data_IF_319771670389
#
_entry.id   IF_319771670389
#
_cell.length_a   1.000
_cell.length_b   1.000
_cell.length_c   1.000
_cell.angle_alpha   90.00
_cell.angle_beta   90.00
_cell.angle_gamma   90.00
#
_symmetry.space_group_name_H-M   'P 1'
#
loop_
_entity.id
_entity.type
_entity.pdbx_description
1 polymer ?
#
# COMPACT_ATOMS: atom_id res chain seq x y z
N UNK A 1 19.29 -4.57 37.32
CA UNK A 1 19.20 -4.61 36.40
C UNK A 1 17.76 -3.75 35.77
N UNK A 2 18.13 -3.35 34.68
CA UNK A 2 17.19 -2.07 34.39
C UNK A 2 15.76 -3.15 34.39
N UNK A 3 14.53 -2.21 34.50
CA UNK A 3 13.02 -3.05 35.10
C UNK A 3 12.17 -2.10 33.98
N UNK A 4 11.29 -3.15 33.76
CA UNK A 4 9.76 -3.01 32.81
C UNK A 4 9.69 -1.98 32.95
N UNK A 5 8.97 -0.82 34.44
CA UNK A 5 8.91 0.11 34.82
C UNK A 5 9.53 1.40 34.27
N UNK A 6 10.67 1.38 34.32
CA UNK A 6 12.14 2.24 33.95
C UNK A 6 12.08 2.47 32.65
N UNK A 7 11.91 1.49 31.79
CA UNK A 7 12.23 1.34 30.43
C UNK A 7 10.78 1.92 29.88
N UNK A 8 9.47 1.92 30.63
CA UNK A 8 7.92 2.17 29.97
C UNK A 8 7.97 3.78 30.15
N UNK A 9 8.82 4.30 31.45
CA UNK A 9 8.93 5.60 31.86
C UNK A 9 9.94 5.78 30.68
N UNK A 10 10.83 5.70 30.48
CA UNK A 10 11.37 6.91 29.49
C UNK A 10 10.95 6.35 27.71
N UNK A 11 10.24 5.53 27.54
CA UNK A 11 9.21 5.53 26.33
C UNK A 11 8.51 6.53 26.26
N UNK A 12 7.74 7.08 27.02
CA UNK A 12 6.79 8.04 27.53
C UNK A 12 7.27 9.40 27.29
N UNK A 13 8.29 9.62 28.45
CA UNK A 13 9.51 10.24 28.09
C UNK A 13 9.68 10.91 26.77
N UNK A 14 10.23 10.01 26.08
CA UNK A 14 10.52 10.14 24.35
C UNK A 14 9.65 10.31 23.52
N UNK A 15 7.86 10.13 24.44
CA UNK A 15 6.21 10.59 23.41
C UNK A 15 6.16 10.04 22.75
N UNK A 16 6.77 8.67 23.43
CA UNK A 16 5.90 7.14 22.40
C UNK A 16 4.58 6.77 22.85
N UNK A 17 3.27 6.55 22.20
CA UNK A 17 2.01 6.51 22.89
C UNK A 17 1.71 5.54 23.88
N UNK A 18 2.41 4.49 23.86
CA UNK A 18 2.32 2.97 24.44
C UNK A 18 3.17 2.27 24.47
N UNK A 19 3.79 1.14 24.96
CA UNK A 19 4.82 0.56 24.93
C UNK A 19 4.17 -1.32 25.53
N UNK A 20 4.68 -1.60 25.10
CA UNK A 20 4.49 -3.60 25.72
C UNK A 20 5.90 -4.93 25.40
N UNK A 21 5.48 -5.55 25.87
CA UNK A 21 6.49 -6.79 25.95
C UNK A 21 6.04 -8.11 25.28
N UNK A 22 7.17 -8.67 25.02
CA UNK A 22 6.79 -10.36 24.28
C UNK A 22 7.81 -10.76 24.16
N UNK A 23 7.98 -12.14 24.15
CA UNK A 23 9.27 -12.94 23.70
C UNK A 23 9.69 -12.96 22.77
N UNK A 24 11.00 -13.36 22.39
CA UNK A 24 12.08 -13.34 21.27
C UNK A 24 11.71 -15.06 20.82
N UNK A 25 10.53 -15.17 21.19
CA UNK A 25 10.47 -16.53 19.98
C UNK A 25 9.40 -16.61 18.66
N UNK A 26 9.75 -17.34 17.69
CA UNK A 26 9.68 -17.22 16.22
C UNK A 26 7.84 -16.76 16.00
N UNK A 27 7.47 -16.30 15.26
CA UNK A 27 6.26 -15.99 15.01
C UNK A 27 5.34 -17.19 13.85
N UNK A 28 5.09 -18.29 14.42
CA UNK A 28 4.77 -19.88 13.62
C UNK A 28 3.39 -19.37 13.08
N UNK A 29 2.88 -18.56 13.55
CA UNK A 29 1.28 -18.38 12.99
C UNK A 29 1.97 -17.70 11.17
N UNK A 30 2.73 -15.93 11.66
CA UNK A 30 3.31 -15.21 10.97
C UNK A 30 4.18 -16.74 9.35
N UNK A 31 5.07 -17.29 9.87
CA UNK A 31 5.64 -17.86 9.03
C UNK A 31 4.52 -19.01 8.08
N UNK A 32 3.81 -19.07 8.79
CA UNK A 32 2.60 -20.42 7.69
C UNK A 32 2.04 -19.61 7.04
N UNK A 33 1.52 -18.36 7.47
CA UNK A 33 0.86 -17.57 6.65
C UNK A 33 1.29 -16.84 5.28
N UNK A 34 3.02 -16.73 5.17
CA UNK A 34 4.11 -16.16 4.47
C UNK A 34 4.20 -17.33 3.59
N UNK A 35 4.39 -18.49 3.61
CA UNK A 35 4.27 -19.86 3.63
C UNK A 35 3.04 -20.07 2.33
N UNK A 36 1.61 -20.05 3.06
CA UNK A 36 0.56 -20.19 2.03
C UNK A 36 0.74 -19.14 1.11
N UNK A 37 0.81 -17.99 1.41
CA UNK A 37 0.95 -16.67 0.16
C UNK A 37 2.16 -16.56 -0.22
N UNK A 38 3.32 -17.16 -0.53
CA UNK A 38 4.51 -16.83 -1.20
C UNK A 38 4.73 -16.26 -2.25
N UNK A 39 3.50 -16.61 -3.11
CA UNK A 39 3.82 -15.73 -4.69
C UNK A 39 3.43 -14.31 -4.12
N UNK A 40 2.48 -14.08 -3.49
CA UNK A 40 1.80 -12.72 -3.08
C UNK A 40 3.58 -11.27 -2.55
N UNK A 41 4.22 -12.04 -1.96
CA UNK A 41 5.44 -11.85 -1.61
C UNK A 41 6.92 -11.49 -1.82
N UNK A 42 6.50 -12.28 -3.12
CA UNK A 42 7.80 -12.67 -4.12
C UNK A 42 8.46 -11.05 -4.37
N UNK A 43 7.57 -9.40 -4.18
CA UNK A 43 8.64 -8.46 -4.43
C UNK A 43 9.35 -8.33 -3.16
N UNK A 44 8.89 -8.72 -1.60
CA UNK A 44 9.77 -8.31 -0.99
C UNK A 44 11.22 -8.69 -0.67
N UNK A 45 12.03 -9.77 -1.36
CA UNK A 45 13.46 -9.85 -1.80
C UNK A 45 13.84 -8.91 -2.09
N UNK A 46 13.38 -8.12 -3.79
CA UNK A 46 13.68 -7.42 -4.39
C UNK A 46 13.96 -6.16 -3.96
N UNK A 47 12.96 -5.74 -2.50
CA UNK A 47 13.61 -4.46 -1.67
C UNK A 47 14.28 -4.68 -1.18
N UNK A 48 15.08 -6.16 -0.79
CA UNK A 48 15.91 -6.29 0.84
C UNK A 48 15.80 -6.81 1.59
N UNK A 49 14.16 -7.46 1.58
CA UNK A 49 12.91 -7.52 3.14
C UNK A 49 13.10 -9.26 2.97
N UNK A 50 13.87 -9.42 3.69
CA UNK A 50 13.67 -10.54 4.27
C UNK A 50 12.58 -11.12 5.11
N UNK A 51 11.57 -11.79 4.74
CA UNK A 51 10.45 -11.92 5.77
C UNK A 51 10.06 -12.60 6.56
N UNK A 52 10.88 -13.75 5.75
CA UNK A 52 10.80 -15.60 6.79
C UNK A 52 11.60 -15.32 7.70
N UNK A 53 13.11 -14.60 7.50
CA UNK A 53 14.35 -14.92 8.35
C UNK A 53 13.54 -13.79 9.41
N UNK A 54 12.91 -12.52 9.33
CA UNK A 54 12.69 -11.47 10.23
C UNK A 54 11.73 -12.24 11.32
N UNK A 55 10.47 -13.11 10.59
CA UNK A 55 9.49 -13.94 11.90
C UNK A 55 10.60 -14.84 12.32
N UNK A 56 11.72 -15.28 12.46
CA UNK A 56 12.52 -15.47 13.60
C UNK A 56 13.70 -14.14 14.13
N UNK A 57 13.21 -14.21 15.41
CA UNK A 57 13.57 -13.05 16.01
C UNK A 57 15.37 -13.57 16.42
N UNK A 58 15.59 -14.45 16.85
CA UNK A 58 17.08 -15.18 16.71
C UNK A 58 17.92 -15.33 15.29
N UNK A 59 17.08 -15.19 14.40
CA UNK A 59 18.00 -15.24 12.76
C UNK A 59 18.81 -13.45 12.88
N UNK A 60 17.89 -12.44 13.42
CA UNK A 60 18.41 -11.35 13.16
C UNK A 60 19.59 -11.00 14.41
N UNK A 61 19.18 -11.44 15.57
CA UNK A 61 20.16 -11.19 17.20
C UNK A 61 19.98 -12.72 17.60
N UNK A 62 20.71 -13.37 18.09
CA UNK A 62 20.76 -14.68 17.85
C UNK A 62 21.05 -14.78 19.73
N UNK A 63 21.39 -13.62 20.30
CA UNK A 63 20.88 -13.62 21.78
C UNK A 63 19.92 -13.28 22.29
N UNK A 64 19.17 -12.74 21.44
CA UNK A 64 17.33 -12.20 21.82
C UNK A 64 16.51 -13.16 22.69
N UNK A 65 15.77 -12.59 23.43
CA UNK A 65 15.43 -12.99 24.80
C UNK A 65 14.00 -12.26 24.86
N UNK A 66 13.63 -10.67 24.57
CA UNK A 66 12.53 -10.38 24.48
C UNK A 66 12.61 -9.49 23.35
N UNK A 67 11.32 -8.87 23.49
CA UNK A 67 11.17 -8.28 21.86
C UNK A 67 10.27 -7.01 23.19
N UNK A 68 10.91 -5.43 22.41
CA UNK A 68 9.79 -4.28 23.55
C UNK A 68 9.52 -3.75 22.10
N UNK A 69 8.14 -3.49 21.85
CA UNK A 69 7.49 -2.81 21.32
C UNK A 69 6.85 -1.46 21.53
N UNK A 70 7.67 0.01 20.67
CA UNK A 70 7.09 1.05 21.28
C UNK A 70 5.86 1.25 20.05
N UNK A 71 4.71 2.06 20.50
CA UNK A 71 4.30 2.80 19.74
C UNK A 71 4.29 3.99 19.58
N UNK A 72 4.10 3.92 18.07
CA UNK A 72 4.06 5.61 17.39
C UNK A 72 2.88 5.97 17.25
N UNK A 73 2.31 7.48 17.45
CA UNK A 73 1.26 7.86 16.57
C UNK A 73 1.84 8.53 15.65
N UNK A 74 1.58 8.71 14.80
CA UNK A 74 2.10 9.23 13.20
C UNK A 74 0.53 10.59 12.74
N UNK A 75 -0.56 10.41 13.58
CA UNK A 75 -1.65 11.26 12.98
C UNK A 75 -2.01 11.92 14.67
N UNK A 76 -1.12 13.33 14.85
CA UNK A 76 -1.79 13.95 16.15
C UNK A 76 -1.60 15.76 15.70
N UNK A 77 -1.47 15.77 14.31
CA UNK A 77 -1.22 16.89 13.42
C UNK A 77 -2.29 16.62 12.56
N UNK A 78 -2.61 17.65 11.98
CA UNK A 78 -4.00 17.94 11.03
C UNK A 78 -2.68 18.35 9.75
N UNK A 79 -2.89 17.61 8.86
CA UNK A 79 -2.23 17.85 7.56
C UNK A 79 -2.65 18.53 6.42
N UNK A 80 -2.45 19.41 5.36
CA UNK A 80 -3.48 19.87 4.90
C UNK A 80 -3.77 19.29 3.71
N UNK A 81 -5.64 19.56 3.80
CA UNK A 81 -6.34 18.31 2.80
C UNK A 81 -6.10 18.65 1.36
N UNK A 82 -5.27 19.32 0.58
CA UNK A 82 -4.63 19.10 -0.34
C UNK A 82 -3.82 17.94 -0.78
N UNK A 83 -2.95 17.39 0.26
CA UNK A 83 -2.11 16.60 0.48
C UNK A 83 -3.18 15.23 0.86
N UNK A 84 -4.18 15.30 1.85
CA UNK A 84 -4.71 13.83 2.23
C UNK A 84 -5.27 13.43 1.18
N UNK A 85 -5.56 14.25 0.31
CA UNK A 85 -6.71 13.94 -0.80
C UNK A 85 -5.82 12.79 -2.04
N UNK A 86 -4.61 12.88 -1.46
CA UNK A 86 -3.96 12.43 -2.97
C UNK A 86 -2.43 11.38 -1.91
N UNK A 87 -2.24 11.51 -1.19
CA UNK A 87 -0.99 10.85 -0.12
C UNK A 87 -1.67 9.97 1.06
N UNK A 88 -1.40 8.86 1.59
CA UNK A 88 -1.20 7.83 2.73
C UNK A 88 -0.71 8.87 4.09
N UNK A 89 -1.50 8.99 5.01
CA UNK A 89 -1.07 9.82 6.22
C UNK A 89 0.83 9.73 6.54
N UNK A 90 0.89 8.22 7.08
CA UNK A 90 1.85 7.79 7.47
C UNK A 90 2.83 8.33 7.07
N UNK A 91 2.76 9.04 5.31
CA UNK A 91 4.17 9.18 4.58
C UNK A 91 4.01 10.78 4.76
N UNK A 92 3.52 11.42 4.94
CA UNK A 92 3.34 13.19 4.60
C UNK A 92 3.72 13.82 5.83
N UNK A 93 4.37 13.21 7.14
CA UNK A 93 5.88 13.56 7.81
C UNK A 93 6.87 12.58 8.62
N UNK A 94 7.25 11.88 7.39
CA UNK A 94 8.06 11.22 7.57
C UNK A 94 9.45 10.86 7.40
N UNK A 95 10.42 10.85 8.96
CA UNK A 95 11.83 11.67 8.89
C UNK A 95 13.01 10.73 9.01
N UNK A 96 12.70 9.36 8.65
CA UNK A 96 13.61 8.72 8.19
C UNK A 96 14.80 9.26 7.44
N UNK A 97 14.69 10.04 6.68
CA UNK A 97 15.78 10.43 6.16
C UNK A 97 16.01 11.83 6.07
N UNK A 98 15.47 12.55 6.94
CA UNK A 98 15.66 13.99 7.47
C UNK A 98 16.06 13.68 8.79
N UNK A 99 15.66 12.52 9.77
CA UNK A 99 16.52 12.21 11.03
C UNK A 99 16.60 12.92 11.88
N UNK A 100 15.38 13.86 11.95
CA UNK A 100 15.04 15.14 12.46
C UNK A 100 13.31 14.76 13.63
N UNK A 101 13.23 13.59 14.04
CA UNK A 101 11.83 13.30 14.88
C UNK A 101 11.81 12.11 15.35
N UNK A 102 11.00 11.01 14.87
CA UNK A 102 10.82 9.37 15.30
C UNK A 102 12.84 8.57 15.25
N UNK A 103 13.12 8.76 14.57
CA UNK A 103 14.55 8.39 14.18
C UNK A 103 15.56 9.07 15.70
N UNK A 104 15.40 10.41 15.78
CA UNK A 104 15.94 10.56 16.92
C UNK A 104 15.47 10.29 18.27
N UNK A 105 14.13 9.89 18.20
CA UNK A 105 13.87 9.55 19.55
C UNK A 105 13.94 7.92 19.62
N UNK A 106 14.07 6.72 18.79
CA UNK A 106 14.41 6.14 18.70
C UNK A 106 16.14 5.69 18.79
N UNK A 107 16.88 6.30 18.48
CA UNK A 107 17.89 6.82 18.62
C UNK A 107 18.73 7.26 20.05
N UNK A 108 18.02 7.79 20.91
CA UNK A 108 17.94 7.96 21.95
C UNK A 108 17.52 7.29 22.78
N UNK A 109 15.89 6.15 23.02
CA UNK A 109 16.10 4.90 23.07
C UNK A 109 16.78 3.55 23.21
N UNK A 110 17.10 3.57 22.32
CA UNK A 110 18.49 2.79 21.99
C UNK A 110 19.57 3.04 22.99
N UNK A 111 19.98 4.32 22.90
CA UNK A 111 21.00 4.82 23.82
C UNK A 111 20.55 4.74 25.24
N UNK A 112 19.80 5.01 25.84
CA UNK A 112 19.23 4.22 27.09
C UNK A 112 19.67 3.08 27.31
N UNK A 113 18.78 1.88 26.31
CA UNK A 113 18.89 0.99 27.03
C UNK A 113 20.60 -0.04 26.91
N UNK A 114 21.26 0.68 26.14
CA UNK A 114 22.55 0.33 25.75
C UNK A 114 23.58 1.20 27.06
N UNK A 115 22.70 2.14 27.82
CA UNK A 115 23.60 2.59 29.25
C UNK A 115 23.41 1.80 30.34
N UNK A 116 21.75 1.50 30.19
CA UNK A 116 21.68 0.27 31.24
C UNK A 116 22.23 -1.09 30.49
N UNK A 117 22.80 -1.36 30.12
CA UNK A 117 23.75 -2.60 29.53
C UNK A 117 22.36 -3.91 29.14
N UNK A 118 21.72 -2.82 28.60
CA UNK A 118 20.81 -3.95 27.56
C UNK A 118 21.41 -3.60 26.20
N UNK A 119 21.75 -5.11 25.43
CA UNK A 119 21.79 -4.79 23.39
C UNK A 119 20.79 -5.01 22.99
N UNK A 120 20.74 -3.77 22.21
CA UNK A 120 19.10 -3.87 21.29
C UNK A 120 19.75 -3.86 19.76
N UNK A 121 18.63 -4.53 19.11
CA UNK A 121 18.32 -4.39 17.57
C UNK A 121 17.21 -3.89 17.03
N UNK A 122 16.52 -3.15 16.04
CA UNK A 122 15.80 -2.32 15.63
C UNK A 122 15.53 -2.60 14.52
N UNK A 123 15.31 -3.98 13.18
CA UNK A 123 15.18 -4.59 12.28
C UNK A 123 14.30 -4.45 11.54
N UNK A 124 14.21 -4.06 10.74
CA UNK A 124 13.05 -3.98 9.54
C UNK A 124 11.78 -4.55 9.03
N UNK A 125 12.82 -5.96 8.94
CA UNK A 125 11.72 -7.00 8.73
C UNK A 125 10.85 -7.98 9.86
N UNK A 126 11.51 -7.58 11.18
CA UNK A 126 10.28 -7.77 11.74
C UNK A 126 8.97 -7.63 11.56
N UNK A 127 8.06 -8.81 12.13
CA UNK A 127 6.30 -8.75 12.19
C UNK A 127 6.29 -7.74 12.97
N UNK A 128 6.45 -6.33 12.50
CA UNK A 128 6.32 -5.24 13.61
C UNK A 128 4.76 -5.42 14.36
N UNK A 129 3.99 -5.40 13.19
CA UNK A 129 1.90 -5.53 14.07
C UNK A 129 2.05 -7.32 14.62
N UNK A 130 2.73 -8.01 14.09
CA UNK A 130 2.47 -8.96 15.13
C UNK A 130 2.68 -9.19 16.33
N UNK A 131 4.24 -8.58 16.46
CA UNK A 131 5.06 -8.34 18.16
C UNK A 131 4.25 -7.46 19.00
N UNK A 132 3.65 -6.33 18.00
CA UNK A 132 2.81 -5.25 18.71
C UNK A 132 1.29 -5.95 19.14
N UNK A 133 0.88 -6.83 18.44
CA UNK A 133 -0.31 -7.91 18.93
C UNK A 133 0.14 -8.88 19.78
N UNK A 134 1.27 -9.38 20.13
CA UNK A 134 2.02 -10.17 20.55
C UNK A 134 2.24 -9.71 22.32
N UNK A 135 2.87 -8.48 22.29
CA UNK A 135 2.67 -7.81 23.34
C UNK A 135 1.45 -6.69 24.15
N UNK A 136 0.41 -7.52 23.39
CA UNK A 136 -0.65 -6.77 24.33
C UNK A 136 -1.01 -5.07 23.41
N UNK A 137 -0.35 -4.71 23.13
CA UNK A 137 -0.40 -3.05 22.72
C UNK A 137 -1.64 -2.70 21.48
N UNK A 138 -2.25 -3.82 20.70
CA UNK A 138 -3.27 -3.87 19.51
C UNK A 138 -3.66 -5.20 19.52
N UNK A 139 -5.33 -5.11 18.42
CA UNK A 139 -5.50 -6.01 18.06
C UNK A 139 -5.77 -5.61 16.64
N UNK A 140 -5.82 -6.88 15.47
CA UNK A 140 -6.32 -6.27 14.02
C UNK A 140 -7.12 -6.35 14.01
N UNK A 141 -7.28 -5.28 12.78
CA UNK A 141 -8.76 -5.01 11.94
C UNK A 141 -8.53 -6.13 10.89
N UNK A 142 -9.86 -6.06 9.99
CA UNK A 142 -9.92 -6.91 8.99
C UNK A 142 -9.41 -6.49 7.76
N UNK A 143 -9.00 -5.16 8.04
CA UNK A 143 -7.85 -4.18 6.71
C UNK A 143 -6.70 -4.32 6.87
N UNK A 144 -6.45 -5.67 7.82
CA UNK A 144 -4.99 -5.29 8.38
C UNK A 144 -3.75 -5.26 8.95
N UNK A 145 -4.27 -3.89 9.51
CA UNK A 145 -3.59 -2.92 9.95
C UNK A 145 -3.98 -3.16 11.92
N UNK A 146 -2.81 -3.04 12.91
CA UNK A 146 -3.31 -3.00 14.39
C UNK A 146 -3.88 -1.67 14.85
N UNK A 147 -4.44 -1.70 15.43
CA UNK A 147 -5.34 -0.74 16.28
C UNK A 147 -4.97 -0.76 17.75
N UNK A 148 -4.42 0.56 18.02
CA UNK A 148 -4.21 0.48 19.75
C UNK A 148 -5.23 -0.26 20.31
N UNK A 149 -4.82 -0.38 21.87
CA UNK A 149 -5.49 -1.21 22.83
C UNK A 149 -5.93 0.14 23.74
N UNK A 150 -4.59 0.70 24.24
CA UNK A 150 -4.75 1.52 25.25
C UNK A 150 -4.39 3.19 24.71
N UNK A 151 -4.33 3.37 23.26
CA UNK A 151 -3.49 4.56 22.92
C UNK A 151 -4.37 5.07 22.07
N UNK A 152 -4.57 6.66 21.77
CA UNK A 152 -4.81 7.04 20.19
C UNK A 152 -6.35 6.52 19.97
N UNK A 153 -7.40 6.35 21.34
CA UNK A 153 -8.26 6.30 21.34
C UNK A 153 -9.07 5.03 20.63
N UNK A 154 -8.37 3.67 20.28
CA UNK A 154 -8.39 2.89 20.08
C UNK A 154 -7.85 2.92 18.12
N UNK A 155 -7.09 3.88 17.99
CA UNK A 155 -6.97 3.91 16.34
C UNK A 155 -5.93 3.06 16.02
N UNK A 156 -5.80 3.05 14.63
CA UNK A 156 -4.53 2.55 13.58
C UNK A 156 -4.06 3.74 12.90
N UNK A 157 -3.92 5.12 13.40
CA UNK A 157 -3.01 5.68 13.32
C UNK A 157 -1.25 5.56 14.23
N UNK A 158 -1.18 5.04 14.05
CA UNK A 158 -0.29 4.21 15.21
C UNK A 158 0.88 3.41 13.97
N UNK A 159 2.09 3.25 14.12
CA UNK A 159 3.48 2.80 13.84
C UNK A 159 4.01 1.80 14.82
N UNK A 160 4.04 0.57 14.98
CA UNK A 160 4.38 -0.21 15.78
C UNK A 160 5.86 -0.59 15.33
N UNK A 161 7.12 -0.63 16.53
CA UNK A 161 8.61 -0.34 16.50
C UNK A 161 8.87 -1.41 17.54
N UNK A 162 9.57 -2.62 16.70
CA UNK A 162 9.80 -3.64 17.61
C UNK A 162 11.40 -3.46 17.68
N UNK A 163 11.45 -4.21 18.71
CA UNK A 163 13.53 -3.86 19.78
C UNK A 163 13.99 -5.57 20.06
N UNK A 164 14.75 -5.86 19.41
CA UNK A 164 15.13 -6.98 19.58
C UNK A 164 15.86 -6.67 20.99
N UNK A 165 15.73 -7.68 22.41
CA UNK A 165 17.11 -7.31 23.61
C UNK A 165 17.30 -8.56 24.17
N UNK A 166 18.51 -8.77 24.73
CA UNK A 166 19.20 -9.85 24.93
C UNK A 166 18.64 -9.76 26.62
N UNK A 167 17.80 -9.30 27.04
CA UNK A 167 17.28 -9.72 28.67
C UNK A 167 16.44 -10.13 28.00
N UNK A 168 15.77 -11.04 29.06
CA UNK A 168 14.51 -11.55 29.53
C UNK A 168 13.53 -10.52 30.37
N UNK A 169 12.33 -10.23 29.94
CA UNK A 169 11.32 -9.28 30.53
C UNK A 169 10.19 -10.17 30.74
N UNK A 170 9.07 -10.34 31.26
CA UNK A 170 7.84 -10.76 31.60
C UNK A 170 7.15 -10.13 30.61
N UNK A 171 6.63 -10.88 29.52
CA UNK A 171 5.40 -10.18 28.25
C UNK A 171 4.26 -10.33 28.76
N UNK A 172 3.93 -9.06 28.16
CA UNK A 172 2.38 -8.53 28.49
C UNK A 172 1.33 -9.81 28.09
N UNK A 173 0.05 -9.87 28.13
CA UNK A 173 -0.75 -10.49 27.53
C UNK A 173 -1.18 -10.61 25.98
N UNK A 174 -1.21 -11.26 25.20
CA UNK A 174 -1.39 -11.26 24.10
C UNK A 174 -2.36 -10.88 23.37
N UNK A 175 -2.77 -9.85 22.38
CA UNK A 175 -4.19 -9.57 21.79
C UNK A 175 -4.30 -9.75 20.49
N UNK A 176 -3.66 -11.22 20.14
CA UNK A 176 -3.40 -11.72 18.92
C UNK A 176 -5.06 -12.25 18.02
N UNK A 177 -5.72 -11.63 17.56
CA UNK A 177 -6.77 -11.47 16.65
C UNK A 177 -7.11 -10.39 16.12
N UNK A 178 -8.41 -10.42 15.42
CA UNK A 178 -9.23 -9.38 14.53
C UNK A 178 -10.79 -8.97 15.94
N UNK A 179 -10.15 -7.74 16.18
CA UNK A 179 -11.09 -7.34 17.12
C UNK A 179 -12.45 -6.18 16.13
N UNK A 180 -12.77 -6.86 15.51
CA UNK A 180 -13.72 -5.61 14.79
C UNK A 180 -15.03 -5.82 15.35
N UNK A 181 -15.88 -4.58 15.62
CA UNK A 181 -16.98 -4.58 15.91
C UNK A 181 -18.23 -5.21 15.20
N UNK A 182 -18.75 -5.91 15.74
CA UNK A 182 -19.74 -6.51 14.79
C UNK A 182 -20.68 -6.02 13.87
N UNK A 183 -21.23 -5.03 14.24
CA UNK A 183 -21.93 -3.37 13.50
C UNK A 183 -21.13 -2.75 12.50
N UNK A 184 -19.76 -2.77 12.09
CA UNK A 184 -18.67 -2.32 11.23
C UNK A 184 -19.27 -2.72 10.16
N UNK A 185 -19.84 -3.84 9.72
CA UNK A 185 -20.57 -4.65 8.26
C UNK A 185 -19.40 -4.43 7.30
N UNK A 186 -18.10 -4.77 7.86
CA UNK A 186 -16.95 -4.51 6.50
C UNK A 186 -16.59 -3.52 6.03
N UNK A 187 -16.53 -2.38 6.51
CA UNK A 187 -16.75 -1.09 5.71
C UNK A 187 -14.97 -0.78 5.18
N UNK A 188 -14.58 -1.13 5.82
CA UNK A 188 -12.85 -1.42 4.98
C UNK A 188 -12.90 -2.12 3.62
N UNK A 189 -13.21 -3.23 3.66
CA UNK A 189 -13.55 -4.21 2.75
C UNK A 189 -14.41 -3.44 1.90
N UNK A 190 -15.26 -3.71 1.75
CA UNK A 190 -16.42 -2.95 0.85
C UNK A 190 -15.87 -1.57 0.39
N UNK A 191 -15.31 -0.56 1.23
CA UNK A 191 -14.85 0.49 0.62
C UNK A 191 -13.57 0.38 -0.10
N UNK A 192 -12.42 -0.93 -0.48
CA UNK A 192 -11.69 -0.96 -0.54
C UNK A 192 -11.86 -1.24 -2.60
N UNK A 193 -11.42 -0.37 -3.37
CA UNK A 193 -12.34 -0.27 -4.65
C UNK A 193 -11.36 -1.33 -5.73
N UNK A 194 -10.23 -1.62 -5.47
CA UNK A 194 -9.17 -2.56 -5.73
C UNK A 194 -9.72 -4.12 -5.37
N UNK A 195 -10.41 -4.57 -4.60
CA UNK A 195 -10.47 -5.62 -3.70
C UNK A 195 -9.55 -6.06 -3.18
N UNK A 196 -8.57 -5.54 -2.78
CA UNK A 196 -6.70 -6.02 -2.33
C UNK A 196 -7.53 -6.52 -0.85
N UNK A 197 -7.95 -6.17 0.14
CA UNK A 197 -8.44 -6.92 1.18
C UNK A 197 -9.77 -8.37 0.64
N UNK A 198 -9.40 -9.29 1.11
CA UNK A 198 -10.11 -10.50 1.09
C UNK A 198 -11.01 -10.71 2.19
N UNK A 199 -10.88 -9.94 3.24
CA UNK A 199 -11.74 -9.84 4.20
C UNK A 199 -11.49 -11.16 5.27
N UNK A 200 -10.80 -12.26 5.31
CA UNK A 200 -10.18 -13.21 6.39
C UNK A 200 -8.90 -12.65 6.85
N UNK A 201 -8.45 -11.62 7.15
CA UNK A 201 -7.62 -10.88 8.04
C UNK A 201 -6.37 -11.39 6.39
N UNK A 202 -6.47 -11.46 5.16
CA UNK A 202 -5.68 -11.54 4.32
C UNK A 202 -5.99 -10.17 2.94
N UNK A 203 -4.63 -9.61 2.68
CA UNK A 203 -4.51 -8.86 1.67
C UNK A 203 -3.88 -9.20 0.24
N UNK A 204 -3.94 -9.12 -0.64
CA UNK A 204 -3.21 -9.16 -2.05
C UNK A 204 -2.32 -7.72 -2.44
N UNK A 205 -1.48 -7.97 -2.02
CA UNK A 205 -0.77 -6.60 -2.25
C UNK A 205 -0.98 -6.11 -3.57
N UNK A 206 -0.83 -7.15 -4.37
CA UNK A 206 -0.21 -6.86 -6.34
C UNK A 206 -1.74 -6.38 -6.41
N UNK A 207 -2.41 -5.89 -5.49
CA UNK A 207 -3.87 -4.99 -5.86
C UNK A 207 -3.99 -3.60 -5.22
N UNK A 208 -3.19 -4.11 -3.84
CA UNK A 208 -3.23 -3.07 -2.54
C UNK A 208 -2.78 -1.35 -3.44
N UNK A 209 -3.82 -0.14 -3.04
CA UNK A 209 -3.30 0.83 -4.06
C UNK A 209 -2.02 1.30 -2.91
N UNK A 210 -1.90 1.03 -1.79
CA UNK A 210 -0.74 1.52 -1.24
C UNK A 210 1.15 1.09 -2.11
N UNK A 211 0.96 -0.80 -1.83
CA UNK A 211 1.70 -1.30 -2.78
C UNK A 211 2.02 -0.72 -4.07
N UNK A 212 1.07 -0.64 -5.20
CA UNK A 212 1.02 -0.31 -6.69
C UNK A 212 1.57 1.29 -6.98
N UNK A 213 1.23 2.02 -6.02
CA UNK A 213 1.80 3.32 -5.79
C UNK A 213 3.84 3.53 -5.59
N UNK A 214 4.45 2.42 -5.08
CA UNK A 214 5.62 2.76 -5.45
C UNK A 214 6.35 1.57 -5.77
N UNK A 215 5.44 0.37 -5.33
CA UNK A 215 5.97 -0.95 -5.56
C UNK A 215 5.78 -2.11 -6.76
N UNK A 216 4.51 -1.30 -7.68
CA UNK A 216 3.69 -1.80 -8.35
C UNK A 216 4.68 -2.31 -10.42
N UNK A 217 4.66 -2.82 -10.89
CA UNK A 217 5.67 -3.13 -11.80
C UNK A 217 4.95 -2.74 -13.21
N UNK A 218 6.00 -1.76 -13.88
CA UNK A 218 5.34 -1.31 -15.36
C UNK A 218 3.95 -0.31 -15.06
N UNK A 219 3.58 -0.43 -16.05
CA UNK A 219 2.12 0.49 -16.42
C UNK A 219 1.03 -0.05 -15.48
N UNK A 220 0.23 0.42 -14.51
CA UNK A 220 -0.88 0.80 -13.57
C UNK A 220 -1.77 -0.24 -15.16
N UNK A 221 -2.43 -1.47 -14.69
CA UNK A 221 -3.33 -2.52 -15.35
C UNK A 221 -4.54 -1.31 -15.60
N UNK A 222 -4.91 -1.72 -16.70
CA UNK A 222 -6.47 -0.70 -17.50
C UNK A 222 -7.27 -0.98 -16.31
N UNK A 223 -7.66 -2.36 -15.51
CA UNK A 223 -9.11 -2.26 -14.68
C UNK A 223 -8.73 -1.97 -13.33
N UNK A 224 -7.38 -1.21 -12.86
CA UNK A 224 -7.13 -0.50 -11.85
C UNK A 224 -6.76 0.77 -11.84
N UNK A 225 -6.70 1.17 -12.66
CA UNK A 225 -6.56 3.05 -13.27
C UNK A 225 -7.70 3.60 -12.63
N UNK A 226 -8.93 3.16 -12.89
CA UNK A 226 -9.73 4.11 -12.52
C UNK A 226 -9.97 4.03 -11.25
N UNK A 227 -10.38 2.53 -10.25
CA UNK A 227 -10.46 1.87 -9.17
C UNK A 227 -9.07 2.90 -7.98
N UNK A 228 -7.50 3.06 -8.58
CA UNK A 228 -6.85 3.16 -7.71
C UNK A 228 -7.13 5.32 -7.38
N UNK A 229 -8.43 5.76 -7.90
CA UNK A 229 -8.90 6.51 -7.50
C UNK A 229 -7.81 7.97 -7.14
N UNK A 230 -7.66 8.95 -6.34
CA UNK A 230 -6.81 10.33 -6.22
C UNK A 230 -5.44 9.93 -5.84
N UNK A 231 -5.16 8.88 -5.22
CA UNK A 231 -3.96 8.75 -4.66
C UNK A 231 -2.41 8.85 -5.78
N UNK A 232 -1.57 9.77 -5.25
CA UNK A 232 -0.49 9.18 -5.71
C UNK A 232 0.38 8.71 -5.06
N UNK A 233 0.71 8.52 -3.84
CA UNK A 233 1.84 7.68 -3.03
C UNK A 233 0.55 7.34 -1.48
N UNK A 234 0.80 5.64 -1.62
CA UNK A 234 0.31 5.29 -0.28
C UNK A 234 -1.49 5.66 -0.45
N UNK A 235 -2.42 4.94 0.33
CA UNK A 235 -3.86 4.95 0.65
C UNK A 235 -4.37 4.64 1.99
N UNK A 236 -4.92 5.62 2.05
CA UNK A 236 -5.31 5.59 3.88
C UNK A 236 -6.89 5.28 3.69
N UNK A 237 -7.53 4.88 2.18
CA UNK A 237 -8.83 4.55 2.22
C UNK A 237 -9.87 3.52 3.40
N UNK A 238 -8.77 2.65 3.54
CA UNK A 238 -9.58 1.18 4.47
C UNK A 238 -9.51 1.76 5.81
N UNK A 239 -8.69 2.82 6.19
CA UNK A 239 -8.98 3.51 7.80
C UNK A 239 -9.63 4.50 7.58
N UNK A 240 -9.85 5.52 6.81
CA UNK A 240 -10.81 6.55 6.54
C UNK A 240 -12.23 5.98 6.86
N UNK A 241 -12.45 4.98 6.24
CA UNK A 241 -13.75 4.41 6.68
C UNK A 241 -14.15 3.82 8.03
N UNK A 242 -12.65 3.48 8.31
CA UNK A 242 -12.91 2.62 9.64
C UNK A 242 -13.59 2.57 10.76
N UNK A 243 -14.88 2.37 11.26
CA UNK A 243 -15.59 3.12 12.49
C UNK A 243 -14.75 3.31 13.73
N UNK A 244 -13.16 2.60 13.81
CA UNK A 244 -12.83 2.35 14.95
C UNK A 244 -11.79 3.53 15.47
N UNK A 245 -11.22 4.48 14.29
CA UNK A 245 -10.50 5.49 13.49
C UNK A 245 -11.27 7.25 13.91
N UNK A 246 -12.85 6.57 14.13
CA UNK A 246 -13.33 8.21 13.78
C UNK A 246 -13.32 8.90 15.32
N UNK A 247 -13.83 8.18 16.86
CA UNK A 247 -13.18 8.62 17.71
C UNK A 247 -11.81 9.70 17.41
N UNK A 248 -10.36 9.09 17.32
CA UNK A 248 -9.35 9.60 17.08
C UNK A 248 -9.48 10.81 16.21
N UNK A 249 -10.01 10.47 14.81
CA UNK A 249 -10.14 11.69 13.15
C UNK A 249 -10.91 12.77 13.46
N UNK A 250 -11.80 12.55 14.74
CA UNK A 250 -12.85 13.91 14.90
C UNK A 250 -12.25 14.54 15.54
N UNK A 251 -11.26 14.58 16.29
CA UNK A 251 -10.34 15.57 16.90
C UNK A 251 -9.92 16.58 16.01
N UNK A 252 -10.10 17.96 17.09
CA UNK A 252 -9.12 18.46 15.94
C UNK A 252 -7.81 18.98 16.48
N UNK A 253 -7.57 18.36 15.46
CA UNK A 253 -5.93 18.32 15.75
C UNK A 253 -5.18 19.81 14.95
N UNK A 254 -4.09 20.83 16.07
CA UNK A 254 -3.29 21.64 15.10
C UNK A 254 -2.47 21.09 14.08
N UNK A 255 -2.32 21.82 13.57
CA UNK A 255 -1.60 21.99 11.92
C UNK A 255 -0.39 21.82 11.98
N UNK A 256 -0.15 20.78 11.14
CA UNK A 256 1.42 20.43 11.02
C UNK A 256 2.57 20.98 10.71
N UNK A 257 3.53 22.06 11.16
CA UNK A 257 4.35 22.66 10.58
C UNK A 257 5.08 22.42 9.03
N UNK A 258 5.51 21.57 9.86
CA UNK A 258 6.65 20.56 8.57
C UNK A 258 6.09 20.38 7.46
N UNK A 259 4.81 19.36 7.38
CA UNK A 259 3.69 19.40 6.14
C UNK A 259 3.56 19.94 5.42
N UNK A 260 2.52 21.43 6.22
CA UNK A 260 2.28 22.78 5.81
C UNK A 260 3.20 23.33 4.61
N UNK A 261 4.44 23.81 5.33
CA UNK A 261 5.47 24.70 4.60
C UNK A 261 5.85 23.52 3.28
N UNK A 262 5.75 22.23 3.32
CA UNK A 262 6.07 21.73 2.07
C UNK A 262 5.10 21.49 1.11
N UNK A 263 3.46 22.20 1.38
CA UNK A 263 2.47 21.59 0.44
C UNK A 263 2.50 21.75 -0.78
N UNK A 264 3.37 23.02 -0.88
CA UNK A 264 2.93 23.07 -2.72
C UNK A 264 3.72 22.55 -3.55
N UNK A 265 4.82 21.42 -2.72
CA UNK A 265 6.19 20.86 -3.75
C UNK A 265 5.21 19.77 -4.33
N UNK A 266 4.55 19.52 -3.60
CA UNK A 266 3.53 18.08 -4.04
C UNK A 266 2.43 18.50 -4.97
N UNK A 267 2.10 19.60 -5.11
CA UNK A 267 1.17 20.01 -6.45
C UNK A 267 1.39 18.92 -7.79
N UNK A 268 0.37 18.74 -8.01
CA UNK A 268 0.06 17.71 -9.24
C UNK A 268 0.76 18.32 -10.28
N UNK A 269 1.14 19.34 -11.20
CA UNK A 269 1.42 19.94 -12.01
C UNK A 269 2.95 20.19 -11.87
N UNK A 270 3.43 20.16 -10.67
CA UNK A 270 4.91 20.23 -10.19
C UNK A 270 5.52 18.89 -10.56
N UNK A 271 4.28 17.94 -9.55
CA UNK A 271 5.03 16.68 -9.57
C UNK A 271 4.90 15.99 -11.28
N UNK A 272 4.06 15.99 -11.95
CA UNK A 272 3.77 15.80 -13.58
C UNK A 272 5.10 16.23 -13.86
N UNK A 273 5.76 17.36 -14.36
CA UNK A 273 7.03 17.99 -14.56
C UNK A 273 8.37 17.92 -13.81
N UNK A 274 8.23 17.26 -12.40
CA UNK A 274 9.58 17.34 -12.17
C UNK A 274 10.47 16.99 -12.39
N UNK A 275 11.80 17.03 -12.40
CA UNK A 275 13.19 16.76 -13.06
C UNK A 275 13.47 15.84 -11.42
N UNK A 276 14.89 15.43 -12.00
CA UNK A 276 15.22 14.64 -10.85
C UNK A 276 16.11 15.26 -9.72
N UNK A 277 16.59 16.70 -10.01
CA UNK A 277 17.15 17.54 -8.80
C UNK A 277 15.77 17.97 -8.17
N UNK A 278 14.66 18.39 -8.67
CA UNK A 278 13.24 18.60 -7.83
C UNK A 278 12.88 17.53 -6.74
N UNK A 279 12.86 16.52 -7.62
CA UNK A 279 12.96 15.18 -6.66
C UNK A 279 13.83 15.21 -5.67
N UNK A 280 14.98 15.26 -5.74
CA UNK A 280 15.63 14.28 -4.70
C UNK A 280 16.24 15.76 -4.15
N UNK A 281 15.57 16.85 -4.00
CA UNK A 281 15.53 18.22 -2.92
C UNK A 281 13.96 18.44 -2.12
N UNK A 282 12.78 18.25 -3.06
CA UNK A 282 11.68 18.58 -2.51
C UNK A 282 11.23 17.26 -1.91
N UNK A 283 11.03 16.05 -2.73
CA UNK A 283 9.95 15.06 -2.39
C UNK A 283 10.61 13.83 -1.69
N UNK A 284 12.25 13.44 -2.58
CA UNK A 284 12.72 12.56 -2.22
C UNK A 284 12.77 12.58 -0.21
N UNK A 285 13.13 13.65 0.63
CA UNK A 285 13.58 13.83 1.67
C UNK A 285 12.04 13.27 2.43
N UNK A 286 11.26 13.43 2.21
CA UNK A 286 9.84 13.04 2.69
C UNK A 286 9.04 11.27 2.11
N UNK A 287 9.40 11.15 1.05
CA UNK A 287 8.64 10.06 0.38
C UNK A 287 9.50 9.41 -0.47
N UNK A 288 10.50 8.56 0.43
CA UNK A 288 11.82 7.82 0.30
C UNK A 288 11.66 6.41 -0.41
N UNK A 289 10.41 5.53 -0.45
CA UNK A 289 10.29 4.59 -1.82
C UNK A 289 10.73 4.41 -2.35
N UNK A 290 10.79 5.15 -3.41
CA UNK A 290 10.86 5.33 -4.96
C UNK A 290 12.47 6.25 -4.88
N UNK A 291 13.24 5.85 -5.89
CA UNK A 291 14.51 6.73 -5.93
C UNK A 291 14.25 7.45 -7.59
N UNK A 292 15.16 8.15 -7.51
CA UNK A 292 15.03 8.97 -8.65
C UNK A 292 15.41 8.48 -10.00
N UNK A 293 15.28 7.14 -9.68
CA UNK A 293 15.11 6.00 -11.35
C UNK A 293 14.06 6.18 -11.66
N UNK A 294 12.84 5.93 -10.33
CA UNK A 294 11.87 5.80 -10.67
C UNK A 294 11.02 7.01 -10.64
N UNK A 295 11.08 8.01 -11.24
CA UNK A 295 10.63 9.14 -11.42
C UNK A 295 9.04 9.06 -12.46
N UNK A 296 8.95 7.80 -13.26
CA UNK A 296 8.58 7.56 -13.94
C UNK A 296 7.45 6.88 -13.34
N UNK A 297 7.58 6.15 -12.42
CA UNK A 297 6.60 5.81 -11.50
C UNK A 297 5.43 7.23 -10.69
N UNK A 298 6.28 8.52 -10.42
CA UNK A 298 5.56 9.53 -9.96
C UNK A 298 5.00 9.87 -10.81
N UNK A 299 5.06 10.52 -12.32
CA UNK A 299 4.68 10.92 -13.43
C UNK A 299 3.65 10.06 -13.60
N UNK A 300 3.52 9.06 -14.10
CA UNK A 300 2.75 8.06 -14.09
C UNK A 300 1.32 7.96 -13.08
N UNK A 301 1.79 8.09 -11.67
CA UNK A 301 0.88 7.96 -10.93
C UNK A 301 -0.05 9.07 -10.80
N UNK A 302 0.48 10.79 -10.86
CA UNK A 302 0.31 11.82 -10.75
C UNK A 302 -0.60 12.12 -12.35
N UNK A 303 -0.51 11.47 -13.47
CA UNK A 303 -1.34 11.32 -14.67
C UNK A 303 -2.11 10.68 -14.83
N UNK A 304 -2.43 9.32 -13.38
CA UNK A 304 -3.79 8.75 -13.52
C UNK A 304 -4.39 9.71 -12.60
N UNK A 305 -4.10 10.31 -11.79
CA UNK A 305 -4.92 11.50 -10.57
C UNK A 305 -5.60 12.24 -11.18
N UNK A 306 -4.62 12.70 -12.19
CA UNK A 306 -4.94 14.24 -13.27
C UNK A 306 -6.72 13.38 -13.98
N UNK A 307 -6.27 12.35 -14.46
CA UNK A 307 -7.31 11.53 -15.64
C UNK A 307 -8.61 10.76 -14.80
N UNK A 308 -8.84 10.62 -13.62
CA UNK A 308 -9.49 10.65 -12.47
C UNK A 308 -11.01 11.46 -11.95
N UNK A 309 -9.70 12.30 -11.82
CA UNK A 309 -10.46 13.91 -11.38
C UNK A 309 -11.26 14.36 -12.27
N UNK A 310 -11.25 13.93 -13.62
CA UNK A 310 -12.33 14.66 -14.82
C UNK A 310 -12.43 16.26 -14.63
N UNK A 311 -11.18 16.64 -14.60
CA UNK A 311 -11.23 18.20 -14.09
C UNK A 311 -10.43 18.48 -15.37
N UNK A 312 -10.86 19.11 -16.40
CA UNK A 312 -10.56 19.67 -17.62
C UNK A 312 -9.38 20.59 -17.37
N UNK A 313 -8.75 20.93 -16.40
CA UNK A 313 -7.58 22.10 -16.09
C UNK A 313 -6.47 21.60 -16.53
N UNK A 314 -6.00 20.10 -15.81
CA UNK A 314 -4.88 19.40 -16.37
C UNK A 314 -4.82 19.03 -17.20
N UNK A 315 -5.83 19.60 -18.79
CA UNK A 315 -5.62 19.04 -20.55
C UNK A 315 -4.09 19.92 -20.80
N UNK A 316 -3.73 21.25 -20.87
CA UNK A 316 -2.86 21.69 -20.85
C UNK A 316 -1.46 20.90 -20.19
N UNK A 317 -1.31 20.49 -19.30
CA UNK A 317 -0.58 19.95 -18.88
C UNK A 317 -0.03 18.54 -19.11
N UNK A 318 -0.77 17.74 -18.95
CA UNK A 318 -1.19 16.00 -19.31
C UNK A 318 -0.52 16.67 -20.87
N UNK A 319 -1.14 17.35 -21.79
CA UNK A 319 -0.53 17.47 -23.29
C UNK A 319 0.50 17.83 -23.30
N UNK A 320 1.20 18.91 -22.33
CA UNK A 320 2.12 19.98 -22.41
C UNK A 320 3.41 18.40 -21.93
N UNK A 321 2.84 17.56 -21.41
CA UNK A 321 3.39 16.36 -20.75
C UNK A 321 4.17 15.63 -21.86
N UNK A 322 3.04 15.42 -22.49
CA UNK A 322 2.77 14.11 -23.42
C UNK A 322 4.47 14.19 -24.86
N UNK A 323 4.30 15.43 -24.79
CA UNK A 323 5.29 16.00 -25.87
C UNK A 323 6.80 15.52 -25.24
N UNK A 324 6.83 15.86 -23.68
CA UNK A 324 8.34 15.34 -23.37
C UNK A 324 9.05 14.50 -22.58
N UNK A 325 7.49 13.22 -22.61
CA UNK A 325 8.16 12.24 -21.58
C UNK A 325 8.46 11.29 -23.06
N UNK A 326 9.91 10.52 -22.67
CA UNK A 326 10.16 9.22 -23.64
C UNK A 326 9.57 8.26 -22.79
N UNK A 327 9.42 8.33 -21.44
CA UNK A 327 9.10 6.85 -20.98
C UNK A 327 7.66 6.50 -21.20
N UNK A 328 7.85 5.41 -21.75
CA UNK A 328 6.38 4.66 -21.92
C UNK A 328 5.31 4.20 -21.31
N UNK A 329 5.53 4.31 -20.49
CA UNK A 329 4.65 4.37 -18.97
C UNK A 329 3.81 5.10 -18.77
N UNK A 330 4.84 6.43 -18.61
CA UNK A 330 4.09 7.83 -18.55
C UNK A 330 3.35 8.42 -19.91
N UNK A 331 4.02 8.16 -20.94
CA UNK A 331 3.17 8.61 -21.85
C UNK A 331 1.75 7.86 -22.05
N UNK A 332 2.10 6.31 -21.86
CA UNK A 332 0.61 5.70 -22.18
C UNK A 332 -0.45 5.90 -20.98
N UNK A 333 0.26 6.22 -20.00
CA UNK A 333 -0.82 6.83 -19.08
C UNK A 333 -1.48 8.18 -18.91
N UNK A 334 -0.87 9.00 -19.27
CA UNK A 334 -1.08 10.74 -20.23
C UNK A 334 -2.34 10.25 -21.36
N UNK A 335 -1.86 9.51 -21.83
CA UNK A 335 -3.01 9.24 -23.30
C UNK A 335 -4.65 8.61 -22.76
N UNK A 336 -4.23 7.88 -21.68
CA UNK A 336 -5.59 7.07 -20.97
C UNK A 336 -6.01 8.45 -20.17
N UNK A 337 -5.11 9.24 -19.47
CA UNK A 337 -6.35 10.21 -18.87
C UNK A 337 -6.53 11.68 -19.92
N UNK A 338 -6.20 11.86 -21.00
CA UNK A 338 -6.35 12.53 -22.05
C UNK A 338 -7.76 12.48 -22.45
N UNK A 339 -7.98 10.69 -22.99
CA UNK A 339 -8.88 10.21 -23.35
C UNK A 339 -10.50 10.56 -22.22
N UNK A 340 -9.59 9.85 -20.79
CA UNK A 340 -11.15 9.70 -19.59
C UNK A 340 -11.69 11.11 -19.39
N UNK A 341 -10.87 12.59 -19.71
CA UNK A 341 -10.90 13.93 -19.42
C UNK A 341 -11.88 14.52 -20.94
N UNK A 342 -10.67 14.45 -22.00
CA UNK A 342 -11.23 14.40 -23.10
C UNK A 342 -12.93 14.20 -23.53
N UNK A 343 -13.10 12.77 -23.85
CA UNK A 343 -14.24 11.76 -23.69
C UNK A 343 -15.22 11.98 -22.88
N UNK A 344 -15.09 12.60 -21.87
CA UNK A 344 -16.25 13.26 -20.66
C UNK A 344 -16.93 14.77 -21.24
N UNK A 345 -15.68 15.38 -21.33
CA UNK A 345 -15.94 16.98 -22.49
C UNK A 345 -16.57 16.94 -23.16
N UNK A 346 -15.77 16.08 -24.28
CA UNK A 346 -16.96 15.75 -25.96
C UNK A 346 -18.61 14.88 -25.21
N UNK A 347 -18.72 14.37 -23.99
CA UNK A 347 -20.25 13.89 -23.91
C UNK A 347 -20.82 15.29 -23.11
N UNK A 348 -20.11 16.20 -22.43
CA UNK A 348 -21.03 17.20 -21.32
C UNK A 348 -21.14 18.64 -22.68
N UNK A 349 -20.38 18.74 -23.78
CA UNK A 349 -21.13 19.11 -24.77
C UNK A 349 -22.38 19.25 -25.09
N UNK A 350 -23.14 20.09 -24.99
CA UNK A 350 -24.44 19.76 -25.55
C UNK A 350 -24.12 19.72 -27.00
N UNK A 351 -25.40 18.69 -27.67
CA UNK A 351 -25.86 18.58 -28.90
C UNK A 351 -26.12 19.81 -29.74
N UNK A 352 -25.39 21.11 -29.60
CA UNK A 352 -24.87 22.29 -30.22
C UNK A 352 -24.45 22.18 -31.47
N UNK A 353 -24.89 21.25 -32.21
CA UNK A 353 -24.52 21.86 -34.04
C UNK A 353 -25.91 21.74 -34.61
N UNK A 354 -26.12 22.84 -35.06
CA UNK A 354 -27.73 23.44 -35.79
C UNK A 354 -26.56 22.97 -37.01
N UNK A 355 -27.19 21.84 -37.74
CA UNK A 355 -27.21 21.86 -39.11
C UNK A 355 -26.84 22.28 -39.98
N UNK A 356 -25.58 22.38 -40.49
CA UNK A 356 -25.61 22.66 -41.95
C UNK A 356 -24.29 21.67 -42.30
N UNK A 357 -25.00 20.94 -43.18
CA UNK A 357 -24.75 19.80 -43.77
C UNK A 357 -23.02 20.53 -44.89
N UNK A 358 -21.84 19.13 -44.37
CA UNK A 358 -21.13 18.62 -45.72
C UNK A 358 -20.40 17.68 -45.14
N UNK A 359 -21.25 16.43 -45.64
CA UNK A 359 -20.45 15.37 -45.39
C UNK A 359 -19.21 15.14 -45.70
N UNK A 360 -18.06 15.37 -45.28
CA UNK A 360 -16.62 14.72 -46.13
C UNK A 360 -16.30 13.20 -44.97
N UNK A 361 -16.65 12.77 -46.31
CA UNK A 361 -16.21 11.52 -45.36
C UNK A 361 -14.55 10.92 -46.15
N UNK A 362 -13.96 10.65 -44.72
CA UNK A 362 -12.83 10.12 -44.64
C UNK A 362 -12.89 8.50 -44.77
N UNK A 363 -13.15 8.47 -46.37
CA UNK A 363 -12.36 6.90 -46.42
C UNK A 363 -11.09 6.17 -45.87
N UNK A 364 -11.13 5.41 -44.80
CA UNK A 364 -10.60 4.61 -44.51
C UNK A 364 -10.68 3.60 -45.78
N UNK A 365 -9.33 3.32 -46.64
CA UNK A 365 -9.07 1.91 -47.98
C UNK A 365 -9.14 0.90 -47.01
N UNK A 366 -10.26 -0.41 -46.96
CA UNK A 366 -10.33 -1.15 -46.41
C UNK A 366 -10.36 -2.47 -48.13
N UNK A 367 -9.50 -3.36 -48.10
CA UNK A 367 -9.43 -4.12 -49.29
C UNK A 367 -10.31 -4.88 -49.22
N UNK A 368 -10.59 -5.61 -50.60
CA UNK A 368 -11.91 -6.29 -50.85
C UNK A 368 -12.23 -7.36 -50.08
N UNK A 369 -13.22 -7.67 -49.89
CA UNK A 369 -13.39 -9.14 -48.99
C UNK A 369 -14.45 -9.17 -47.50
N UNK A 370 -15.36 -9.75 -48.21
CA UNK A 370 -16.61 -10.03 -47.01
C UNK A 370 -17.83 -9.59 -46.43
N UNK A 371 -18.98 -9.94 -46.57
CA UNK A 371 -19.80 -8.62 -46.40
C UNK A 371 -20.26 -8.92 -45.39
N UNK A 372 -20.86 -7.74 -44.50
CA UNK A 372 -21.83 -6.98 -43.04
C UNK A 372 -23.17 -8.08 -43.11
N UNK A 373 -23.33 -8.83 -41.70
CA UNK A 373 -24.97 -9.02 -41.64
C UNK A 373 -25.11 -7.15 -40.80
N UNK A 374 -26.05 -7.32 -41.22
CA UNK A 374 -27.46 -6.03 -40.77
C UNK A 374 -27.92 -6.48 -38.88
N UNK A 375 -28.46 -5.14 -38.65
CA UNK A 375 -28.00 -4.66 -37.36
C UNK A 375 -29.23 -5.54 -36.68
N UNK A 376 -28.89 -6.30 -35.28
CA UNK A 376 -29.77 -6.59 -34.59
C UNK A 376 -30.05 -5.99 -33.79
N UNK A 377 -31.93 -5.66 -33.26
CA UNK A 377 -33.09 -5.04 -32.28
C UNK A 377 -32.42 -5.39 -30.73
N UNK A 378 -32.25 -4.46 -30.47
CA UNK A 378 -31.73 -4.42 -28.91
C UNK A 378 -33.43 -4.79 -28.44
N UNK A 379 -33.61 -5.56 -27.74
CA UNK A 379 -35.00 -5.74 -26.92
C UNK A 379 -34.66 -5.66 -25.23
N UNK A 380 -35.28 -4.59 -24.35
CA UNK A 380 -35.70 -4.55 -23.11
C UNK A 380 -36.28 -5.31 -22.44
N UNK A 381 -35.17 -6.23 -21.67
CA UNK A 381 -35.69 -7.10 -20.44
C UNK A 381 -34.90 -7.11 -19.45
N UNK A 382 -35.09 -6.37 -18.45
CA UNK A 382 -34.80 -6.75 -17.03
C UNK A 382 -35.79 -7.41 -16.59
N UNK A 383 -35.13 -8.70 -15.62
CA UNK A 383 -35.86 -9.36 -14.65
C UNK A 383 -35.61 -8.22 -13.01
N UNK A 384 -36.32 -7.68 -12.39
CA UNK A 384 -35.91 -7.92 -10.86
C UNK A 384 -35.86 -9.20 -9.95
N UNK A 385 -34.99 -9.50 -9.36
CA UNK A 385 -35.70 -10.89 -8.42
C UNK A 385 -35.23 -10.07 -6.98
N UNK A 386 -36.58 -9.99 -6.11
CA UNK A 386 -36.08 -9.57 -4.71
C UNK A 386 -36.73 -10.80 -4.02
N UNK A 387 -36.32 -10.83 -2.79
CA UNK A 387 -36.36 -12.14 -1.97
C UNK A 387 -35.61 -13.52 -1.44
N UNK A 388 -35.40 -13.96 -0.38
CA UNK A 388 -35.26 -13.65 0.86
C UNK A 388 -35.71 -14.69 1.86
N UNK A 389 -34.20 -15.22 2.62
CA UNK A 389 -34.96 -16.23 3.89
C UNK A 389 -33.76 -17.32 4.03
N UNK A 390 -33.64 -17.06 5.26
CA UNK A 390 -32.78 -17.79 6.13
C UNK A 390 -32.52 -19.33 5.80
N UNK A 391 -31.40 -19.95 6.39
CA UNK A 391 -31.21 -21.18 6.90
C UNK A 391 -29.41 -21.23 7.34
N UNK A 392 -29.67 -21.52 8.44
CA UNK A 392 -28.50 -22.63 8.83
C UNK A 392 -28.79 -23.45 9.79
N UNK A 393 -27.90 -24.46 10.77
CA UNK A 393 -26.84 -25.18 10.09
C UNK A 393 -26.96 -26.37 10.45
N UNK A 394 -25.67 -27.27 10.40
CA UNK A 394 -25.67 -28.71 10.74
C UNK A 394 -24.60 -29.10 9.82
N UNK A 395 -23.24 -29.57 10.99
CA UNK A 395 -22.24 -30.95 10.32
C UNK A 395 -22.56 -31.84 10.54
N UNK A 396 -21.57 -32.99 11.05
CA UNK A 396 -20.07 -33.19 9.98
C UNK A 396 -19.95 -34.45 9.33
N UNK A 397 -18.95 -35.07 9.48
CA UNK A 397 -18.16 -35.84 9.18
C UNK A 397 -18.35 -36.76 7.58
N UNK A 398 -16.88 -37.57 6.94
CA UNK A 398 -15.69 -37.92 7.12
C UNK A 398 -14.84 -38.29 5.99
N UNK A 399 -13.74 -38.79 6.70
CA UNK A 399 -12.41 -39.28 5.86
C UNK A 399 -12.49 -40.02 4.30
N UNK A 400 -11.75 -39.99 3.62
CA UNK A 400 -11.34 -41.32 3.44
C UNK A 400 -9.92 -40.77 2.24
N UNK A 401 -9.04 -41.83 2.73
CA UNK A 401 -7.78 -41.73 1.88
C UNK A 401 -7.45 -42.90 0.80
N UNK A 402 -6.60 -42.09 -0.08
CA UNK A 402 -5.53 -42.88 -0.50
C UNK A 402 -6.27 -43.78 -1.87
N UNK A 403 -5.41 -43.68 -3.38
CA UNK A 403 -4.77 -44.95 -3.66
C UNK A 403 -3.93 -44.23 -4.81
N UNK A 404 -2.18 -44.80 -5.35
CA UNK A 404 -1.91 -44.04 -6.01
C UNK A 404 -2.36 -45.42 -7.65
N UNK A 405 -1.11 -44.72 -8.47
CA UNK A 405 -0.52 -45.66 -9.87
C UNK A 405 -1.31 -45.90 -11.13
N UNK A 406 -0.37 -45.61 -12.43
CA UNK A 406 -0.44 -46.28 -13.49
C UNK A 406 -0.77 -45.83 -14.66
N UNK A 407 -0.62 -44.82 -15.55
CA UNK A 407 0.21 -45.33 -16.76
C UNK A 407 -0.60 -45.03 -18.23
N UNK A 408 -0.38 -45.17 -19.44
CA UNK A 408 0.70 -43.99 -20.05
C UNK A 408 0.95 -43.50 -21.42
N UNK A 409 1.39 -42.46 -21.82
CA UNK A 409 1.96 -42.13 -23.10
C UNK A 409 0.79 -41.38 -24.39
N UNK A 410 1.25 -40.56 -24.54
CA UNK A 410 0.73 -40.04 -25.97
C UNK A 410 2.09 -38.95 -26.00
N UNK A 411 2.76 -38.75 -27.06
CA UNK A 411 4.28 -38.43 -27.40
C UNK A 411 2.98 -37.42 -28.61
N UNK A 412 3.50 -36.19 -28.89
CA UNK A 412 3.49 -34.92 -29.67
C UNK A 412 4.71 -34.24 -29.97
N UNK A 413 5.08 -34.39 -31.31
CA UNK A 413 6.34 -33.70 -31.53
C UNK A 413 6.86 -31.83 -30.78
N UNK A 414 7.21 -31.74 -30.38
CA UNK A 414 8.21 -30.10 -29.91
C UNK A 414 8.66 -29.56 -31.34
N UNK A 415 7.86 -28.68 -32.10
CA UNK A 415 8.43 -27.93 -33.18
C UNK A 415 9.62 -26.81 -32.56
N UNK A 416 10.71 -26.69 -33.21
CA UNK A 416 11.56 -25.60 -32.94
C UNK A 416 10.82 -24.16 -33.35
N UNK A 417 10.92 -23.21 -32.07
CA UNK A 417 11.15 -21.88 -31.93
C UNK A 417 11.74 -21.56 -31.20
N UNK A 418 12.96 -20.72 -31.89
CA UNK A 418 14.23 -19.98 -31.33
C UNK A 418 13.59 -18.65 -30.96
N UNK A 419 13.76 -18.15 -29.79
CA UNK A 419 13.62 -16.26 -29.79
C UNK A 419 14.59 -16.14 -29.94
N UNK A 420 14.32 -14.97 -30.84
CA UNK A 420 16.03 -13.78 -31.22
C UNK A 420 15.90 -13.37 -29.86
N UNK A 421 16.70 -12.42 -29.79
CA UNK A 421 17.94 -11.77 -28.55
C UNK A 421 16.67 -10.90 -27.59
N UNK A 422 16.46 -11.64 -26.60
CA UNK A 422 16.08 -10.89 -25.14
C UNK A 422 16.96 -9.90 -25.02
N UNK A 423 16.19 -8.21 -25.29
CA UNK A 423 16.43 -7.48 -24.36
C UNK A 423 16.55 -7.91 -23.02
N UNK A 424 18.02 -7.63 -22.83
CA UNK A 424 18.61 -7.82 -21.15
C UNK A 424 17.95 -6.33 -20.83
N UNK A 425 16.73 -6.42 -20.01
CA UNK A 425 16.77 -4.80 -18.62
C UNK A 425 17.84 -5.58 -17.57
N UNK A 426 18.85 -4.07 -17.77
CA UNK A 426 18.95 -3.60 -16.22
C UNK A 426 18.00 -3.82 -15.62
N UNK A 427 17.40 -4.23 -15.16
CA UNK A 427 16.41 -3.64 -13.62
C UNK A 427 17.79 -3.52 -12.70
N UNK A 428 17.91 -2.38 -12.68
CA UNK A 428 18.19 -1.55 -11.06
C UNK A 428 16.94 -1.96 -10.28
N UNK A 429 17.00 -2.65 -9.58
CA UNK A 429 16.16 -2.70 -8.43
C UNK A 429 16.93 -1.62 -7.70
N UNK A 430 16.04 -0.66 -6.80
CA UNK A 430 16.23 0.35 -5.54
C UNK A 430 17.60 -0.21 -4.59
N UNK A 431 18.21 0.76 -4.64
CA UNK A 431 19.68 0.36 -4.14
C UNK A 431 19.29 -0.41 -2.17
N UNK A 432 19.49 -1.91 -2.01
CA UNK A 432 18.98 -2.60 -1.06
C UNK A 432 20.20 -1.52 0.33
N UNK A 433 20.83 -1.01 -0.16
CA UNK A 433 21.50 0.21 0.62
C UNK A 433 20.68 0.86 1.27
N UNK A 434 20.10 1.91 0.43
CA UNK A 434 19.46 2.60 1.05
C UNK A 434 18.46 2.59 1.98
N UNK A 435 18.19 1.42 2.42
CA UNK A 435 17.01 0.89 3.08
C UNK A 435 17.67 0.26 4.20
N UNK A 436 18.67 -0.35 4.24
CA UNK A 436 19.44 -0.77 5.33
C UNK A 436 20.63 0.59 5.79
N UNK A 437 21.09 1.30 5.40
CA UNK A 437 21.73 2.69 5.68
C UNK A 437 20.85 3.88 6.25
N UNK A 438 19.43 3.68 6.37
CA UNK A 438 18.50 4.55 7.07
C UNK A 438 18.65 3.62 9.14
N UNK A 439 19.02 2.90 9.03
CA UNK A 439 18.82 2.09 10.68
C UNK A 439 19.86 2.67 11.77
#
# INVERSE_FOLDING_TARGET
MLTRERITEEARRLGFVDIGFTTADPFDSHLEYLEKNREAYEWAPKLGLDLFKGADPRTVMPEAKSIIVLIEAYYRESFPPSLEAHFGRCYLDDDRVTRDGLTVRMKAFRSFLKENGVASKAPFDIPHRMAAARAGTGTFGKNCLLYSNRAVRGSSWILPLAFLVDCEFQPDEPTIGIDCPSWCRDACISACPTRALKGDGTIDPRRCISYLSYFGDGITPVELREPMGMYVYGCDRCQNVCPRNTAWSAQELPPNPRVAAKAKDFDLAALLHMDRTYFEQRIWPHMFYMSADELWRWKMNVARVMGNSGDDRYLPELLHAFGETDDTRVRGMIAWALGKIGGRGARRAPAAVPGRGRTGTYRIRHGPGVESPGPIRASSRLPFYRHGRHWRPGCPAGSLSRAMSGHPGLRYARRDNSPGPAYRRNLHSPDPENFRKLS
#
